data_IF_601192160169
#
_entry.id   IF_601192160169
#
_cell.length_a   1.000
_cell.length_b   1.000
_cell.length_c   1.000
_cell.angle_alpha   90.00
_cell.angle_beta   90.00
_cell.angle_gamma   90.00
#
_symmetry.space_group_name_H-M   'P 1'
#
loop_
_entity.id
_entity.type
_entity.pdbx_description
1 polymer ?
#
# COMPACT_ATOMS: atom_id res chain seq x y z
N UNK A 1 -38.66 -3.84 11.80
CA UNK A 1 -37.06 -4.36 12.07
C UNK A 1 -36.40 -3.00 11.93
N UNK A 2 -35.47 -3.21 12.64
CA UNK A 2 -34.18 -2.01 12.39
C UNK A 2 -32.99 -2.83 12.07
N UNK A 3 -31.88 -2.20 11.31
CA UNK A 3 -31.02 -2.35 11.05
C UNK A 3 -29.66 -1.55 11.02
N UNK A 4 -28.46 -1.78 11.22
CA UNK A 4 -27.43 -1.31 11.95
C UNK A 4 -26.70 -0.81 10.21
N UNK A 5 -26.52 0.40 10.66
CA UNK A 5 -25.30 1.49 9.56
C UNK A 5 -24.26 0.86 9.97
N UNK A 6 -23.34 0.07 9.73
CA UNK A 6 -22.05 -0.35 10.14
C UNK A 6 -20.90 0.63 9.47
N UNK A 7 -20.47 0.95 10.51
CA UNK A 7 -18.84 2.28 10.44
C UNK A 7 -17.93 1.31 10.00
N UNK A 8 -16.90 2.13 8.61
CA UNK A 8 -16.28 1.17 8.06
C UNK A 8 -15.21 0.38 8.89
N UNK A 9 -14.89 -0.71 8.02
CA UNK A 9 -13.99 -1.81 8.58
C UNK A 9 -15.02 -2.62 9.19
N UNK A 10 -16.44 -2.52 9.52
CA UNK A 10 -17.31 -3.60 10.27
C UNK A 10 -18.18 -3.93 9.11
N UNK A 11 -18.83 -5.19 9.61
CA UNK A 11 -20.09 -5.86 9.28
C UNK A 11 -20.87 -7.05 9.64
N UNK A 12 -22.11 -7.53 9.25
CA UNK A 12 -22.68 -8.35 10.11
C UNK A 12 -24.05 -7.66 10.36
N UNK A 13 -25.33 -8.61 11.05
CA UNK A 13 -26.74 -8.06 11.31
C UNK A 13 -26.23 -6.73 12.48
N UNK A 14 -25.14 -6.82 13.46
CA UNK A 14 -25.41 -6.10 14.46
C UNK A 14 -24.14 -5.03 14.39
N UNK A 15 -23.27 -5.37 13.16
CA UNK A 15 -22.22 -4.63 13.25
C UNK A 15 -20.79 -5.23 14.10
N UNK A 16 -20.93 -6.77 14.46
CA UNK A 16 -20.09 -7.45 15.07
C UNK A 16 -19.17 -8.21 14.71
N UNK A 17 -19.15 -7.91 13.14
CA UNK A 17 -17.68 -8.45 12.43
C UNK A 17 -16.80 -7.47 12.55
N UNK A 18 -15.61 -7.75 12.10
CA UNK A 18 -14.47 -6.78 11.86
C UNK A 18 -14.15 -7.29 10.40
N UNK A 19 -13.82 -6.54 9.51
CA UNK A 19 -12.97 -7.09 8.64
C UNK A 19 -11.34 -6.91 8.66
N UNK A 20 -10.91 -8.30 9.34
CA UNK A 20 -9.86 -8.49 9.73
C UNK A 20 -9.47 -9.64 8.36
N UNK A 21 -8.96 -9.00 7.14
CA UNK A 21 -8.83 -9.58 6.11
C UNK A 21 -7.46 -10.31 6.22
N UNK A 22 -6.47 -9.88 7.19
CA UNK A 22 -5.33 -11.04 7.31
C UNK A 22 -5.22 -11.65 8.23
N UNK A 23 -6.13 -11.81 9.24
CA UNK A 23 -6.31 -12.97 9.98
C UNK A 23 -7.72 -14.32 9.78
N UNK A 24 -8.13 -13.92 8.33
CA UNK A 24 -9.54 -14.59 8.03
C UNK A 24 -8.75 -15.45 6.10
N UNK A 25 -9.31 -14.77 5.16
CA UNK A 25 -9.32 -15.22 4.04
C UNK A 25 -7.80 -15.18 3.54
N UNK A 26 -6.83 -13.96 3.87
CA UNK A 26 -5.50 -13.68 3.54
C UNK A 26 -4.68 -14.03 4.67
N UNK A 27 -5.27 -14.97 5.65
CA UNK A 27 -3.31 -15.39 6.39
C UNK A 27 -3.10 -16.21 5.33
N UNK A 28 -1.22 -15.88 5.54
CA UNK A 28 0.03 -15.84 4.48
C UNK A 28 -0.31 -15.69 3.39
N UNK A 29 -0.75 -14.08 3.03
CA UNK A 29 -0.73 -13.46 1.88
C UNK A 29 0.33 -12.86 1.77
N UNK A 30 0.70 -12.32 2.46
CA UNK A 30 2.03 -11.77 2.80
C UNK A 30 3.33 -12.65 2.97
N UNK A 31 3.55 -13.23 1.70
CA UNK A 31 4.60 -13.95 1.61
C UNK A 31 6.32 -13.76 2.09
N UNK A 32 7.32 -14.28 2.21
CA UNK A 32 8.80 -14.30 2.67
C UNK A 32 8.67 -13.18 4.34
N UNK A 33 7.63 -13.55 5.10
CA UNK A 33 7.77 -12.74 6.32
C UNK A 33 7.29 -11.54 6.41
N UNK A 34 6.67 -11.48 5.10
CA UNK A 34 5.79 -10.11 5.11
C UNK A 34 4.57 -9.71 5.88
N UNK A 35 4.42 -8.47 6.76
CA UNK A 35 3.98 -8.07 7.60
C UNK A 35 2.08 -8.08 6.82
N UNK A 36 1.05 -8.16 7.09
CA UNK A 36 0.01 -8.09 6.72
C UNK A 36 -0.98 -6.48 7.54
N UNK A 37 -1.62 -6.05 6.69
CA UNK A 37 -2.38 -5.11 7.14
C UNK A 37 -3.67 -5.16 6.50
N UNK A 38 -5.00 -5.14 7.40
CA UNK A 38 -5.88 -4.37 7.01
C UNK A 38 -6.00 -3.19 5.82
N UNK A 39 -7.08 -2.80 4.73
CA UNK A 39 -6.98 -2.06 4.08
C UNK A 39 -8.49 -1.97 3.88
N UNK A 40 -9.46 -1.36 4.31
CA UNK A 40 -10.81 -1.31 4.36
C UNK A 40 -11.54 -1.23 2.89
N UNK A 41 -10.64 -0.52 2.30
CA UNK A 41 -11.33 -0.14 0.75
C UNK A 41 -10.44 -0.94 -0.24
N UNK A 42 -9.25 -1.31 0.01
CA UNK A 42 -8.23 -1.99 -1.44
C UNK A 42 -7.88 -3.34 -0.84
N UNK A 43 -8.65 -4.12 0.34
CA UNK A 43 -8.31 -5.25 0.35
C UNK A 43 -6.84 -5.06 1.15
N UNK A 44 -5.78 -5.98 1.92
CA UNK A 44 -4.99 -6.56 2.78
C UNK A 44 -3.97 -6.22 2.06
N UNK A 45 -3.03 -4.84 2.58
CA UNK A 45 -1.71 -4.73 2.16
C UNK A 45 -0.51 -5.23 2.70
N UNK A 46 0.61 -5.63 1.95
CA UNK A 46 1.78 -6.48 2.74
C UNK A 46 2.61 -5.12 2.75
N UNK A 47 3.50 -5.15 3.81
CA UNK A 47 4.76 -4.58 4.56
C UNK A 47 5.68 -5.76 4.11
N UNK A 48 7.17 -5.71 3.11
CA UNK A 48 7.57 -6.24 2.79
C UNK A 48 8.97 -6.02 3.34
N UNK A 49 9.54 -7.43 4.28
CA UNK A 49 11.19 -6.85 4.30
C UNK A 49 12.03 -6.71 3.62
N UNK A 50 13.27 -5.92 4.20
CA UNK A 50 14.17 -5.72 3.58
C UNK A 50 14.68 -6.15 2.21
N UNK A 51 15.07 -5.93 1.06
CA UNK A 51 15.16 -7.28 -0.46
C UNK A 51 14.13 -7.95 -0.62
N UNK A 52 12.70 -7.33 -0.72
CA UNK A 52 11.86 -7.73 -1.29
C UNK A 52 11.02 -7.14 -1.41
N UNK A 53 10.04 -6.98 -2.31
CA UNK A 53 9.05 -6.31 -2.90
C UNK A 53 8.05 -7.47 -4.00
N UNK A 54 6.84 -6.64 -4.65
CA UNK A 54 5.68 -6.64 -5.06
C UNK A 54 4.48 -6.55 -3.68
N UNK A 55 3.16 -7.18 -4.42
CA UNK A 55 1.99 -6.66 -3.89
C UNK A 55 1.76 -7.62 -2.51
N UNK A 56 2.62 -8.80 -2.52
CA UNK A 56 2.04 -9.74 -1.31
C UNK A 56 3.95 -10.06 -1.08
N UNK A 57 5.05 -9.07 -1.06
CA UNK A 57 6.47 -9.59 -1.07
C UNK A 57 6.97 -11.19 -1.70
N UNK A 58 6.47 -11.15 -2.82
CA UNK A 58 6.70 -12.72 -3.68
C UNK A 58 8.04 -12.36 -4.12
N UNK A 59 8.68 -11.05 -4.43
CA UNK A 59 9.92 -10.94 -5.29
C UNK A 59 11.10 -10.80 -4.22
N UNK A 60 12.27 -11.09 -4.75
CA UNK A 60 13.35 -10.69 -4.11
C UNK A 60 14.53 -10.22 -4.88
N UNK A 61 15.16 -9.43 -4.46
CA UNK A 61 16.38 -8.44 -5.25
C UNK A 61 16.31 -6.95 -4.15
N UNK A 62 17.56 -6.08 -5.28
CA UNK A 62 17.37 -4.57 -4.92
C UNK A 62 15.59 -4.04 -5.12
N UNK A 63 15.36 -3.40 -4.12
CA UNK A 63 14.15 -2.62 -4.39
C UNK A 63 14.95 -0.94 -4.98
N UNK A 64 14.75 -1.29 -6.20
CA UNK A 64 15.31 -0.33 -7.18
C UNK A 64 14.39 1.43 -6.96
N UNK A 65 14.77 2.37 -6.54
CA UNK A 65 14.22 3.21 -6.06
C UNK A 65 12.06 3.43 -6.73
N UNK A 66 11.87 3.75 -5.99
CA UNK A 66 10.14 3.72 -6.58
C UNK A 66 9.90 4.85 -5.97
N UNK A 67 10.32 5.75 -4.98
CA UNK A 67 9.93 6.91 -4.51
C UNK A 67 11.18 8.26 -3.79
N UNK A 68 12.27 8.60 -4.82
CA UNK A 68 12.43 9.82 -4.55
C UNK A 68 12.16 10.85 -5.05
N UNK A 69 10.84 11.03 -4.92
CA UNK A 69 10.00 11.98 -5.29
C UNK A 69 9.12 12.38 -4.18
N UNK A 70 8.65 14.01 -3.85
CA UNK A 70 8.24 14.18 -3.08
C UNK A 70 6.74 14.57 -2.88
N UNK A 71 6.24 15.11 -2.40
CA UNK A 71 4.60 15.85 -2.61
C UNK A 71 3.85 14.36 -3.00
N UNK A 72 3.64 13.27 -2.78
CA UNK A 72 2.98 12.52 -3.24
C UNK A 72 3.48 11.72 -5.26
N UNK A 73 4.43 12.39 -5.46
CA UNK A 73 4.99 12.14 -6.80
C UNK A 73 4.94 10.39 -6.69
N UNK A 74 5.37 10.04 -8.59
CA UNK A 74 5.69 8.82 -8.60
C UNK A 74 6.44 8.62 -8.64
N UNK A 75 7.80 7.72 -7.92
CA UNK A 75 9.26 6.99 -8.97
C UNK A 75 8.78 6.25 -9.91
N UNK A 76 9.88 6.31 -11.02
CA UNK A 76 10.13 5.04 -12.01
C UNK A 76 12.03 5.58 -11.84
N UNK A 77 11.75 3.82 -11.84
CA UNK A 77 13.58 3.58 -11.95
C UNK A 77 13.70 3.41 -13.43
N UNK A 78 14.51 3.93 -14.02
CA UNK A 78 15.60 4.14 -15.45
C UNK A 78 16.63 3.35 -15.03
N UNK A 79 17.12 2.73 -16.19
CA UNK A 79 18.46 2.22 -16.71
C UNK A 79 19.87 3.09 -15.66
N UNK A 80 19.23 4.48 -15.82
CA UNK A 80 20.99 5.26 -15.24
C UNK A 80 20.80 5.46 -14.24
N UNK A 81 19.18 5.46 -12.96
CA UNK A 81 19.15 6.08 -11.77
C UNK A 81 17.33 6.07 -11.80
N UNK A 82 17.20 6.71 -11.31
CA UNK A 82 15.16 7.00 -11.20
C UNK A 82 14.94 8.68 -11.61
N UNK A 83 13.97 8.63 -11.78
CA UNK A 83 13.28 9.88 -12.47
C UNK A 83 11.50 10.43 -11.42
N UNK A 84 11.38 11.42 -11.34
CA UNK A 84 9.83 11.76 -10.48
C UNK A 84 9.23 12.43 -11.50
N UNK A 85 7.89 11.56 -11.57
CA UNK A 85 6.60 12.50 -11.81
C UNK A 85 5.72 12.99 -11.05
N UNK A 86 5.67 14.49 -10.94
CA UNK A 86 4.96 15.35 -9.60
C UNK A 86 3.22 15.63 -9.83
N UNK A 87 2.70 15.38 -8.89
CA UNK A 87 1.10 16.08 -8.82
C UNK A 87 1.20 17.48 -9.37
N UNK A 88 0.08 17.73 -9.51
CA UNK A 88 -0.46 19.08 -10.52
C UNK A 88 -0.39 20.18 -8.71
N UNK A 89 0.66 20.92 -9.27
CA UNK A 89 1.09 22.31 -8.37
C UNK A 89 1.97 21.93 -7.98
N UNK A 90 3.01 20.83 -8.32
CA UNK A 90 4.61 20.79 -7.57
C UNK A 90 5.53 20.51 -8.86
N UNK A 91 6.17 21.21 -9.12
CA UNK A 91 7.59 20.99 -10.07
C UNK A 91 9.33 20.64 -9.14
N UNK A 92 10.40 20.62 -9.51
CA UNK A 92 11.44 19.74 -9.56
C UNK A 92 11.48 18.10 -9.83
N UNK A 93 13.16 18.11 -9.87
CA UNK A 93 13.44 16.51 -10.42
C UNK A 93 13.00 15.52 -9.21
N UNK A 94 12.88 16.51 -8.35
CA UNK A 94 12.19 15.19 -7.00
C UNK A 94 10.63 15.91 -6.41
N UNK A 95 9.54 16.64 -7.44
CA UNK A 95 9.22 17.06 -7.23
C UNK A 95 8.44 17.81 -5.53
N UNK A 96 10.04 18.81 -5.39
CA UNK A 96 9.99 18.73 -4.00
C UNK A 96 9.41 20.73 -3.53
N UNK A 97 9.20 21.23 -4.98
CA UNK A 97 8.61 22.43 -5.10
C UNK A 97 7.04 22.55 -5.52
N UNK A 98 6.24 23.86 -4.87
CA UNK A 98 5.17 23.94 -4.80
C UNK A 98 4.99 24.79 -5.84
N UNK A 99 3.98 24.57 -7.24
CA UNK A 99 3.89 25.52 -7.82
C UNK A 99 2.74 26.77 -7.55
#
# INVERSE_FOLDING_TARGET
GYWCNCTGGYYGYHCEYTHDLCNSTYDGYCQNNGTCFDHEENGPLCKCPVGFHGSNCEFTGKVYCSFPCENGGWCIQESSGFVCRCRLGYIGDRCQFSE
#
